data_IF_181839627595
#
_entry.id   IF_181839627595
#
_cell.length_a   1.000
_cell.length_b   1.000
_cell.length_c   1.000
_cell.angle_alpha   90.00
_cell.angle_beta   90.00
_cell.angle_gamma   90.00
#
_symmetry.space_group_name_H-M   'P 1'
#
loop_
_entity.id
_entity.type
_entity.pdbx_description
1 polymer ?
#
# COMPACT_ATOMS: atom_id res chain seq x y z
N UNK A 1 -12.51 49.24 1.38
CA UNK A 1 -13.34 48.12 1.41
C UNK A 1 -12.75 46.68 0.15
N UNK A 2 -12.04 46.04 1.31
CA UNK A 2 -11.89 44.72 0.46
C UNK A 2 -12.75 43.89 0.25
N UNK A 3 -12.88 43.50 -1.32
CA UNK A 3 -13.69 42.26 -1.93
C UNK A 3 -13.59 40.97 -0.81
N UNK A 4 -14.10 40.36 -0.25
CA UNK A 4 -13.39 39.12 0.05
C UNK A 4 -14.11 37.75 -0.42
N UNK A 5 -12.81 37.53 -0.91
CA UNK A 5 -13.31 36.45 -2.02
C UNK A 5 -13.41 35.31 -1.25
N UNK A 6 -14.54 34.71 -1.55
CA UNK A 6 -14.44 33.21 -1.05
C UNK A 6 -14.28 32.01 -1.81
N UNK A 7 -12.86 31.77 -1.51
CA UNK A 7 -12.93 30.42 -1.70
C UNK A 7 -13.33 28.95 -1.57
N UNK A 8 -14.08 28.43 -2.71
CA UNK A 8 -14.29 26.85 -1.68
C UNK A 8 -13.96 25.52 -2.51
N UNK A 9 -13.19 25.26 -2.17
CA UNK A 9 -13.37 23.37 -2.54
C UNK A 9 -14.16 22.43 -2.75
N UNK A 10 -14.56 21.84 -3.50
CA UNK A 10 -15.80 20.44 -3.38
C UNK A 10 -14.49 19.83 -2.90
N UNK A 11 -15.24 18.71 -1.94
CA UNK A 11 -14.87 17.49 -2.11
C UNK A 11 -15.27 16.73 -3.47
N UNK A 12 -14.58 15.22 -2.94
CA UNK A 12 -15.05 14.08 -4.19
C UNK A 12 -16.75 13.81 -4.13
N UNK A 13 -17.87 14.18 -3.04
CA UNK A 13 -18.69 14.08 -3.10
C UNK A 13 -19.50 15.70 -3.55
N UNK A 14 -18.86 16.76 -4.27
CA UNK A 14 -18.88 17.36 -4.98
C UNK A 14 -19.88 18.76 -3.36
N UNK A 15 -19.45 18.38 -2.45
CA UNK A 15 -19.86 18.95 -1.45
C UNK A 15 -18.63 19.87 -0.84
N UNK A 16 -18.89 22.03 -1.03
CA UNK A 16 -18.12 22.87 -0.81
C UNK A 16 -17.65 22.85 0.65
N UNK A 17 -16.06 22.81 0.31
CA UNK A 17 -15.39 23.06 1.61
C UNK A 17 -15.03 24.28 2.09
N UNK A 18 -15.08 24.66 3.11
CA UNK A 18 -14.48 26.01 3.13
C UNK A 18 -12.85 25.99 3.40
N UNK A 19 -12.37 26.87 2.54
CA UNK A 19 -10.91 27.15 3.03
C UNK A 19 -9.99 27.97 3.75
N UNK A 20 -9.40 27.55 4.68
CA UNK A 20 -9.29 28.23 6.09
C UNK A 20 -7.87 28.96 5.80
N UNK A 21 -7.74 30.23 5.51
CA UNK A 21 -6.12 30.95 5.45
C UNK A 21 -5.97 31.23 7.10
N UNK A 22 -4.41 31.22 6.98
CA UNK A 22 -3.66 31.70 8.16
C UNK A 22 -3.64 32.69 8.49
N UNK A 23 -3.67 33.64 9.87
CA UNK A 23 -3.35 35.26 9.92
C UNK A 23 -2.41 35.68 9.13
N UNK A 24 -1.62 34.77 8.65
CA UNK A 24 -0.62 35.64 7.59
C UNK A 24 -0.92 35.72 6.16
N UNK A 25 -1.94 35.38 5.80
CA UNK A 25 -2.94 35.11 4.77
C UNK A 25 -2.51 33.97 4.08
N UNK A 26 -1.70 32.65 4.48
CA UNK A 26 -1.34 31.86 3.66
C UNK A 26 -2.71 30.55 4.04
N UNK A 27 -2.80 30.11 2.35
CA UNK A 27 -4.07 28.94 2.26
C UNK A 27 -3.23 27.86 2.18
N UNK A 28 -3.82 27.20 3.98
CA UNK A 28 -3.67 26.16 4.10
C UNK A 28 -4.84 25.02 3.60
N UNK A 29 -4.22 24.72 2.73
CA UNK A 29 -5.37 23.26 1.77
C UNK A 29 -4.57 22.44 2.93
N UNK A 30 -5.50 21.70 4.16
CA UNK A 30 -5.24 20.72 4.65
C UNK A 30 -6.14 19.78 3.89
N UNK A 31 -4.97 18.62 3.03
CA UNK A 31 -5.40 17.25 2.05
C UNK A 31 -6.11 16.41 2.87
N UNK A 32 -7.47 16.53 3.25
CA UNK A 32 -8.23 14.91 3.69
C UNK A 32 -7.69 13.65 2.77
N UNK A 33 -6.61 13.05 3.12
CA UNK A 33 -6.21 11.46 2.54
C UNK A 33 -7.60 11.17 2.67
N UNK A 34 -7.97 10.40 1.50
CA UNK A 34 -9.11 9.60 1.33
C UNK A 34 -8.08 8.35 1.36
N UNK A 35 -8.39 6.97 2.49
CA UNK A 35 -7.82 6.66 2.70
C UNK A 35 -8.09 5.08 2.81
N UNK A 36 -7.64 4.09 2.12
CA UNK A 36 -8.20 2.44 1.66
C UNK A 36 -7.22 1.47 2.54
N UNK A 37 -7.95 0.42 3.04
CA UNK A 37 -7.23 -0.57 3.68
C UNK A 37 -7.74 -1.60 3.04
N UNK A 38 -6.61 -2.34 2.08
CA UNK A 38 -7.07 -3.74 1.56
C UNK A 38 -6.45 -4.64 2.37
N UNK A 39 -6.76 -5.82 3.05
CA UNK A 39 -6.41 -7.18 3.50
C UNK A 39 -5.84 -8.17 2.15
N UNK A 40 -4.44 -8.39 2.41
CA UNK A 40 -4.41 -9.30 0.74
C UNK A 40 -3.44 -10.68 1.96
N UNK A 41 -3.25 -10.22 2.84
CA UNK A 41 -2.93 -11.84 3.57
C UNK A 41 -3.33 -11.77 5.00
N UNK A 42 -4.37 -12.61 5.33
CA UNK A 42 -4.23 -13.28 6.91
C UNK A 42 -4.02 -14.52 7.01
N UNK A 43 -3.21 -14.94 7.11
CA UNK A 43 -2.86 -16.32 7.41
C UNK A 43 -2.15 -16.96 8.69
N UNK A 44 -3.11 -17.71 8.89
CA UNK A 44 -3.15 -18.59 10.45
C UNK A 44 -2.71 -19.90 10.46
N UNK A 45 -2.95 -20.59 9.26
CA UNK A 45 -2.35 -21.92 8.73
C UNK A 45 -1.45 -21.91 7.76
N UNK A 46 -0.23 -22.38 8.44
CA UNK A 46 1.07 -22.67 7.58
C UNK A 46 0.97 -23.82 7.07
N UNK A 47 0.74 -24.68 5.79
CA UNK A 47 0.75 -25.40 5.12
C UNK A 47 2.52 -25.41 4.34
N UNK A 48 3.01 -24.07 3.90
CA UNK A 48 3.93 -24.43 3.17
C UNK A 48 5.28 -23.34 4.05
N UNK A 49 6.02 -23.13 2.53
CA UNK A 49 6.91 -21.87 2.52
C UNK A 49 6.90 -20.50 1.49
N UNK A 50 5.24 -20.73 0.95
CA UNK A 50 4.70 -19.58 -0.02
C UNK A 50 3.36 -18.97 -0.11
N UNK A 51 3.20 -18.13 0.24
CA UNK A 51 1.81 -17.75 0.10
C UNK A 51 1.21 -16.87 -0.84
N UNK A 52 0.10 -17.22 -1.61
CA UNK A 52 -0.41 -16.15 -3.08
C UNK A 52 -1.17 -15.14 -2.40
N UNK A 53 -1.52 -14.05 -2.64
CA UNK A 53 -2.53 -13.28 -2.22
C UNK A 53 -3.72 -13.18 -2.94
N UNK A 54 -4.84 -13.83 -2.70
CA UNK A 54 -6.00 -14.24 -2.98
C UNK A 54 -6.90 -13.32 -4.38
N UNK A 55 -6.43 -11.95 -3.56
CA UNK A 55 -6.60 -10.91 -5.01
C UNK A 55 -5.46 -9.97 -5.20
N UNK A 56 -5.81 -9.12 -6.43
CA UNK A 56 -5.07 -8.00 -6.67
C UNK A 56 -5.44 -7.10 -6.22
N UNK A 57 -4.57 -6.27 -5.45
CA UNK A 57 -4.88 -4.76 -5.13
C UNK A 57 -5.11 -3.56 -6.46
N UNK A 58 -5.92 -3.16 -7.10
CA UNK A 58 -5.95 -2.03 -8.11
C UNK A 58 -5.47 -0.41 -7.15
N UNK A 59 -4.56 0.20 -7.30
CA UNK A 59 -3.76 0.90 -6.62
C UNK A 59 -3.77 2.20 -8.12
N UNK A 60 -4.50 2.28 -9.20
CA UNK A 60 -4.45 3.16 -10.42
C UNK A 60 -4.91 4.17 -10.10
N UNK A 61 -5.93 4.62 -9.15
CA UNK A 61 -6.19 5.87 -8.76
C UNK A 61 -6.35 6.45 -7.32
N UNK A 62 -5.02 5.61 -6.91
CA UNK A 62 -4.27 6.32 -5.89
C UNK A 62 -2.91 6.71 -6.09
N UNK A 63 -2.83 8.13 -4.94
CA UNK A 63 -1.16 8.53 -5.36
C UNK A 63 -0.14 8.10 -4.42
N UNK A 64 -0.70 7.76 -3.17
CA UNK A 64 0.80 6.41 -2.33
C UNK A 64 -0.30 5.20 -2.03
N UNK A 65 0.79 4.29 -2.00
CA UNK A 65 0.12 2.94 -1.66
C UNK A 65 1.87 3.15 -0.46
N UNK A 66 1.64 1.83 0.52
CA UNK A 66 2.11 1.72 1.74
C UNK A 66 1.62 0.15 2.14
N UNK A 67 2.62 -0.29 2.63
CA UNK A 67 2.24 -1.70 3.06
C UNK A 67 2.32 -1.69 4.95
N UNK A 68 1.15 -2.49 5.59
CA UNK A 68 1.50 -3.09 7.02
C UNK A 68 1.47 -4.08 7.23
N UNK A 69 1.89 -4.71 8.11
CA UNK A 69 3.12 -6.15 7.94
C UNK A 69 3.02 -6.42 9.04
N UNK A 70 2.04 -7.56 9.86
CA UNK A 70 2.37 -7.78 10.73
C UNK A 70 2.80 -9.80 10.90
N UNK A 71 4.28 -9.72 11.32
CA UNK A 71 4.61 -11.22 11.43
C UNK A 71 4.50 -11.60 13.07
N UNK A 72 3.55 -12.10 13.36
CA UNK A 72 3.72 -12.81 14.96
C UNK A 72 4.05 -14.03 14.72
N UNK A 73 4.73 -14.61 13.99
CA UNK A 73 5.31 -16.09 14.09
C UNK A 73 6.75 -16.46 14.21
N UNK A 74 6.98 -17.67 14.35
CA UNK A 74 8.49 -18.10 15.35
C UNK A 74 9.56 -17.82 13.63
N UNK A 75 9.01 -17.63 12.75
CA UNK A 75 9.96 -17.62 11.67
C UNK A 75 10.02 -15.77 11.00
N UNK A 76 11.11 -15.50 10.25
CA UNK A 76 11.16 -14.43 9.16
C UNK A 76 10.23 -14.54 8.28
N UNK A 77 9.52 -13.79 8.02
CA UNK A 77 9.08 -13.69 6.51
C UNK A 77 9.66 -12.62 5.50
N UNK A 78 9.70 -12.89 3.81
CA UNK A 78 9.96 -11.91 2.95
C UNK A 78 9.13 -12.11 2.49
N UNK A 79 8.47 -10.40 1.90
CA UNK A 79 7.95 -9.60 0.90
C UNK A 79 8.10 -9.72 -0.28
N UNK A 80 7.70 -10.18 -1.39
CA UNK A 80 7.72 -10.68 -2.85
C UNK A 80 7.06 -9.85 -3.88
N UNK A 81 7.23 -9.15 -4.72
CA UNK A 81 6.10 -8.56 -5.67
C UNK A 81 6.47 -10.03 -6.50
N UNK A 82 5.34 -10.78 -6.68
CA UNK A 82 4.79 -11.43 -8.02
C UNK A 82 5.66 -11.10 -9.26
N UNK A 83 6.56 -11.91 -9.96
CA UNK A 83 7.59 -11.43 -11.21
C UNK A 83 6.47 -11.91 -12.48
N UNK A 84 5.69 -12.25 -12.41
CA UNK A 84 5.11 -12.90 -13.70
C UNK A 84 4.25 -11.74 -14.30
N UNK A 85 3.64 -12.05 -15.35
CA UNK A 85 2.84 -10.97 -16.30
C UNK A 85 1.78 -10.66 -15.62
N UNK A 86 1.57 -9.28 -15.13
CA UNK A 86 0.31 -9.07 -14.95
C UNK A 86 0.02 -7.93 -16.02
N UNK A 87 -2.15 -7.76 -16.51
CA UNK A 87 -2.29 -7.00 -17.47
C UNK A 87 -3.06 -5.83 -16.44
N UNK A 88 -2.66 -4.93 -17.32
CA UNK A 88 -3.32 -3.13 -17.54
C UNK A 88 -3.79 -2.95 -18.62
N UNK A 89 -4.96 -2.28 -18.59
CA UNK A 89 -5.26 -1.73 -20.19
C UNK A 89 -5.26 -2.13 -21.56
N UNK A 90 -5.35 -4.15 -21.33
CA UNK A 90 -5.11 -5.25 -22.38
C UNK A 90 -3.87 -5.48 -22.57
N UNK A 91 -2.88 -4.70 -22.06
CA UNK A 91 -1.03 -4.81 -22.15
C UNK A 91 -0.43 -5.73 -21.07
N UNK A 92 0.22 -6.17 -21.31
CA UNK A 92 0.75 -7.76 -20.28
C UNK A 92 2.74 -6.71 -19.97
N UNK A 93 2.32 -6.60 -18.87
CA UNK A 93 3.73 -6.29 -18.31
C UNK A 93 4.48 -7.16 -16.96
N UNK A 94 5.75 -7.35 -16.97
CA UNK A 94 6.30 -8.50 -16.26
C UNK A 94 7.51 -7.44 -15.99
N UNK A 95 7.62 -8.02 -14.57
CA UNK A 95 8.68 -7.31 -13.65
C UNK A 95 9.84 -7.69 -13.91
N UNK A 96 11.08 -6.78 -14.30
CA UNK A 96 12.23 -7.52 -14.59
C UNK A 96 12.92 -8.20 -13.14
N UNK A 97 13.85 -9.07 -13.35
CA UNK A 97 14.15 -9.52 -12.74
C UNK A 97 14.90 -8.90 -11.04
N UNK A 98 15.56 -8.25 -11.54
CA UNK A 98 16.67 -7.57 -10.75
C UNK A 98 15.82 -6.33 -10.21
N UNK A 99 14.97 -5.83 -10.83
CA UNK A 99 13.68 -4.63 -10.54
C UNK A 99 13.02 -5.63 -8.98
N UNK A 100 12.77 -7.07 -9.23
CA UNK A 100 11.66 -7.83 -7.99
C UNK A 100 13.01 -7.95 -7.51
N UNK A 101 13.87 -8.15 -6.93
CA UNK A 101 14.94 -8.49 -6.08
C UNK A 101 15.02 -7.31 -5.32
N UNK A 102 14.87 -5.78 -5.76
CA UNK A 102 14.93 -4.75 -5.17
C UNK A 102 13.89 -4.17 -4.38
N UNK A 103 13.02 -5.51 -4.53
CA UNK A 103 11.43 -5.24 -3.57
C UNK A 103 11.26 -5.99 -2.97
N UNK A 104 12.35 -7.46 -2.49
CA UNK A 104 12.35 -8.09 -1.71
C UNK A 104 12.57 -7.47 -0.05
N UNK A 105 11.96 -7.49 0.83
CA UNK A 105 12.30 -7.22 2.08
C UNK A 105 11.69 -8.35 3.36
N UNK A 106 12.78 -8.58 4.19
CA UNK A 106 12.52 -9.70 5.47
C UNK A 106 11.83 -8.55 6.33
N UNK A 107 10.82 -9.46 7.10
CA UNK A 107 10.43 -8.80 8.25
C UNK A 107 10.71 -9.98 9.36
N UNK A 108 11.35 -9.56 10.09
CA UNK A 108 11.41 -10.58 11.01
C UNK A 108 10.37 -11.11 12.18
N UNK A 109 10.66 -12.30 12.74
CA UNK A 109 9.91 -13.25 13.69
C UNK A 109 9.38 -12.19 14.98
N UNK A 110 7.98 -12.21 15.10
CA UNK A 110 7.49 -11.24 16.20
C UNK A 110 7.71 -9.53 15.59
N UNK A 111 7.90 -9.10 14.22
CA UNK A 111 8.09 -7.69 14.01
C UNK A 111 6.90 -7.31 12.95
N UNK A 112 6.56 -5.61 13.72
CA UNK A 112 5.03 -5.45 13.01
C UNK A 112 6.03 -4.37 12.08
N UNK A 113 6.02 -4.54 10.83
CA UNK A 113 6.41 -3.35 10.31
C UNK A 113 5.25 -2.25 9.27
N UNK A 114 5.91 -1.02 9.13
CA UNK A 114 4.64 0.03 8.09
C UNK A 114 5.91 0.33 7.26
N UNK A 115 5.54 0.37 5.84
CA UNK A 115 6.34 0.67 4.93
C UNK A 115 6.35 2.67 4.76
N UNK A 116 7.43 3.31 4.47
CA UNK A 116 6.77 4.28 4.26
C UNK A 116 6.31 4.99 3.10
N UNK A 117 5.53 6.15 2.93
CA UNK A 117 4.54 6.37 2.03
C UNK A 117 5.35 6.50 0.54
N UNK A 118 6.74 6.85 0.06
CA UNK A 118 7.27 6.52 -0.49
C UNK A 118 8.64 5.41 -1.19
N UNK A 119 7.82 4.74 -0.16
CA UNK A 119 8.67 3.21 -0.58
C UNK A 119 8.72 2.87 -2.14
N UNK A 120 10.15 2.80 -2.34
CA UNK A 120 10.12 2.45 -4.14
C UNK A 120 9.25 1.35 -4.40
N UNK A 121 8.44 1.77 -5.79
CA UNK A 121 7.72 0.89 -6.50
C UNK A 121 6.35 0.55 -6.20
N UNK A 122 6.18 0.10 -5.01
CA UNK A 122 4.50 0.26 -4.63
C UNK A 122 4.01 1.31 -5.08
N UNK A 123 4.70 2.96 -5.28
CA UNK A 123 3.63 3.71 -6.27
C UNK A 123 3.46 3.55 -7.62
N UNK A 124 4.55 2.19 -8.47
CA UNK A 124 4.49 2.49 -10.07
C UNK A 124 3.67 1.20 -10.26
N UNK A 125 3.30 0.53 -9.49
CA UNK A 125 2.72 -0.77 -9.52
C UNK A 125 0.82 -0.63 -9.50
N UNK A 126 0.09 -0.56 -10.59
CA UNK A 126 -1.42 -0.24 -10.75
C UNK A 126 -1.50 -1.79 -10.48
N UNK A 127 -1.59 -2.27 -10.44
CA UNK A 127 -2.33 -3.68 -9.71
C UNK A 127 -0.96 -4.69 -8.65
N UNK A 128 -1.03 -4.68 -7.77
CA UNK A 128 -0.72 -5.04 -6.64
C UNK A 128 -0.69 -6.58 -6.19
N UNK A 129 0.54 -7.38 -6.33
CA UNK A 129 -0.01 -8.61 -6.09
C UNK A 129 1.46 -8.84 -5.30
N UNK A 130 1.25 -9.27 -3.93
CA UNK A 130 2.94 -9.78 -2.86
C UNK A 130 2.39 -10.79 -2.77
N UNK A 131 3.42 -11.78 -2.40
CA UNK A 131 4.14 -13.29 -2.40
C UNK A 131 4.54 -13.03 -0.90
N UNK A 132 4.22 -13.51 -0.11
CA UNK A 132 4.77 -14.02 1.71
C UNK A 132 5.64 -15.58 1.58
N UNK A 133 7.07 -15.36 1.42
CA UNK A 133 7.73 -16.46 1.50
C UNK A 133 8.06 -16.61 2.70
N UNK A 134 8.91 -17.92 3.12
CA UNK A 134 9.67 -18.30 4.47
C UNK A 134 10.55 -19.48 3.87
N UNK A 135 11.60 -19.49 4.57
CA UNK A 135 12.46 -20.19 4.36
C UNK A 135 11.73 -21.76 5.35
N UNK A 136 11.28 -21.81 5.88
CA UNK A 136 10.58 -23.08 6.33
C UNK A 136 9.08 -22.26 7.01
N UNK A 137 8.07 -23.49 7.00
CA UNK A 137 6.77 -23.01 7.28
C UNK A 137 6.35 -22.62 8.50
N UNK A 138 6.20 -21.45 9.02
CA UNK A 138 5.84 -21.35 10.47
C UNK A 138 5.46 -22.30 10.78
N UNK A 139 5.23 -22.32 12.55
CA UNK A 139 5.09 -23.20 13.41
C UNK A 139 3.38 -22.84 14.19
N UNK A 140 3.43 -21.29 14.36
CA UNK A 140 2.95 -20.43 15.56
C UNK A 140 2.71 -19.03 14.59
N UNK A 141 1.65 -18.45 15.59
CA UNK A 141 1.49 -16.97 15.15
C UNK A 141 0.38 -16.62 13.76
N UNK A 142 0.50 -15.71 13.23
CA UNK A 142 0.29 -14.97 12.40
C UNK A 142 1.20 -14.21 10.96
N UNK A 143 0.55 -13.97 10.04
CA UNK A 143 1.01 -13.23 9.11
C UNK A 143 -0.25 -12.56 8.49
N UNK A 144 -0.11 -11.07 8.53
CA UNK A 144 -1.17 -9.91 7.83
C UNK A 144 -0.31 -9.16 7.14
N UNK A 145 -0.98 -8.73 5.57
CA UNK A 145 -0.34 -8.10 5.05
C UNK A 145 -1.74 -7.19 4.58
N UNK A 146 -1.65 -5.66 4.83
CA UNK A 146 -2.54 -5.11 4.37
C UNK A 146 -2.16 -4.03 3.68
N UNK A 147 -2.67 -3.60 2.27
CA UNK A 147 -2.53 -2.25 1.15
C UNK A 147 -3.00 -1.03 2.26
N UNK A 148 -2.38 -0.16 2.54
CA UNK A 148 -3.15 1.26 2.18
C UNK A 148 -2.57 1.87 1.14
N UNK A 149 -3.79 2.78 1.13
CA UNK A 149 -3.95 3.30 -0.33
C UNK A 149 -4.49 4.81 -0.09
N UNK A 150 -3.37 5.98 -0.44
CA UNK A 150 -4.32 7.45 0.01
C UNK A 150 -4.34 8.25 -1.11
N UNK A 151 -5.31 8.88 -1.09
CA UNK A 151 -5.78 9.66 -2.42
C UNK A 151 -6.00 11.32 -2.07
#
# INVERSE_FOLDING_TARGET
MGKLIKFAAKNPSGVAVPIAASADGAIHVSRVWETKVVNIHNITSFSGTSYVPTEYVDSSEWGVVSLRILNSTDKTIMISPRTDTYTDGGHKFKLLSDTANQFKFDVPAGYWVVTPDDFPFLNYMTLLNLYVLTNEAPTTGKIQVDVVLKR
#
